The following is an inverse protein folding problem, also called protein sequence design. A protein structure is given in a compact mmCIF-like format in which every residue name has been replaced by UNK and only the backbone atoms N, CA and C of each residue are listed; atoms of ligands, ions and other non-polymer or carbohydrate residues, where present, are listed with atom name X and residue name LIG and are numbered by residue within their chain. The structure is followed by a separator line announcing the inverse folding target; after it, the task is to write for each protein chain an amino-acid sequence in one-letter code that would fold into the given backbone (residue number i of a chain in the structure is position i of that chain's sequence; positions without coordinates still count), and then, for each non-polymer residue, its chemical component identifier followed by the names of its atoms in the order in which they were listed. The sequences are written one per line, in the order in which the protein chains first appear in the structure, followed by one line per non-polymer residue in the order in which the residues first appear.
data_IF_309956923329
#
_entry.id   IF_309956923329
#
_cell.length_a   1.000
_cell.length_b   1.000
_cell.length_c   1.000
_cell.angle_alpha   90.00
_cell.angle_beta   90.00
_cell.angle_gamma   90.00
#
_symmetry.space_group_name_H-M   'P 1'
#
loop_
_entity.id
_entity.type
_entity.pdbx_description
1 polymer ?
#
# COMPACT_ATOMS: atom_id res chain seq x y z
N UNK A 1 27.65 51.25 -20.03
CA UNK A 1 27.78 50.22 -19.04
C UNK A 1 26.03 49.67 -18.89
N UNK A 2 26.05 48.71 -18.46
CA UNK A 2 24.90 47.90 -18.80
C UNK A 2 23.93 47.01 -19.58
N UNK A 3 24.89 45.98 -19.70
CA UNK A 3 24.75 44.33 -20.34
C UNK A 3 22.54 44.34 -19.58
N UNK A 4 21.74 44.04 -19.97
CA UNK A 4 20.80 43.87 -19.62
C UNK A 4 20.70 42.52 -19.29
N UNK A 5 20.64 42.12 -18.32
CA UNK A 5 20.56 40.96 -17.69
C UNK A 5 18.86 40.31 -17.72
N UNK A 6 19.03 39.75 -18.95
CA UNK A 6 17.73 38.78 -18.76
C UNK A 6 18.14 37.31 -18.76
N UNK A 7 18.09 37.35 -17.00
CA UNK A 7 18.32 35.80 -16.57
C UNK A 7 16.43 35.52 -16.27
N UNK A 8 16.33 35.04 -17.72
CA UNK A 8 15.59 33.68 -17.41
C UNK A 8 14.29 33.30 -15.97
N UNK A 9 12.94 34.58 -16.19
CA UNK A 9 12.31 34.24 -15.22
C UNK A 9 11.79 32.63 -15.21
N UNK A 10 12.10 31.32 -16.53
CA UNK A 10 11.34 30.26 -16.48
C UNK A 10 13.19 29.13 -15.38
N UNK A 11 13.44 30.14 -14.89
CA UNK A 11 14.37 28.95 -14.18
C UNK A 11 14.04 29.25 -12.27
N UNK A 12 12.92 30.00 -12.62
CA UNK A 12 12.65 30.38 -10.93
C UNK A 12 11.63 29.59 -10.80
N UNK A 13 10.90 29.20 -11.86
CA UNK A 13 9.53 28.10 -11.76
C UNK A 13 9.75 26.61 -11.98
N UNK A 14 11.32 26.58 -12.09
CA UNK A 14 11.40 25.13 -11.95
C UNK A 14 12.14 24.52 -10.24
N UNK A 15 11.98 25.69 -9.88
CA UNK A 15 12.35 25.48 -8.07
C UNK A 15 11.46 25.46 -7.41
N UNK A 16 10.25 26.15 -7.98
CA UNK A 16 9.23 26.06 -7.18
C UNK A 16 8.35 24.61 -7.12
N UNK A 17 8.52 23.92 -7.94
CA UNK A 17 7.73 22.60 -8.34
C UNK A 17 8.86 21.86 -7.47
N UNK A 18 10.08 21.97 -6.96
CA UNK A 18 10.62 20.70 -6.34
C UNK A 18 10.36 21.25 -4.74
N UNK A 19 9.69 22.06 -4.46
CA UNK A 19 9.20 21.97 -2.67
C UNK A 19 7.85 22.22 -2.73
N UNK A 20 6.80 21.59 -3.35
CA UNK A 20 5.77 20.60 -3.19
C UNK A 20 5.95 20.01 -1.87
N UNK A 21 6.21 19.97 -0.70
CA UNK A 21 6.39 19.27 0.67
C UNK A 21 6.07 17.71 0.09
N UNK A 22 6.35 16.22 -0.09
CA UNK A 22 6.50 15.20 -0.08
C UNK A 22 5.61 14.90 1.10
N UNK A 23 4.09 15.00 1.18
CA UNK A 23 3.83 14.91 2.39
C UNK A 23 3.69 13.42 2.55
N UNK A 24 4.71 13.39 3.14
CA UNK A 24 5.15 11.96 4.24
C UNK A 24 3.33 11.60 5.63
N UNK A 25 2.44 11.01 4.72
CA UNK A 25 1.37 10.40 5.30
C UNK A 25 1.65 9.27 5.18
N UNK A 26 1.74 9.29 7.07
CA UNK A 26 1.75 7.77 7.40
C UNK A 26 1.30 6.46 6.00
N UNK A 27 1.67 5.67 5.70
CA UNK A 27 1.31 4.81 4.94
C UNK A 27 0.56 3.83 5.90
N UNK A 28 -0.84 3.80 5.70
CA UNK A 28 -1.73 3.08 6.22
C UNK A 28 -1.51 1.50 5.49
N UNK A 29 -2.01 0.40 6.35
CA UNK A 29 -2.18 -0.12 5.31
C UNK A 29 -2.59 -0.82 4.26
N UNK A 30 -2.09 -1.18 3.02
CA UNK A 30 -2.01 -0.90 1.54
C UNK A 30 -3.37 -1.96 1.01
N UNK A 31 -3.45 -2.73 2.00
CA UNK A 31 -4.78 -3.70 2.11
C UNK A 31 -4.85 -4.22 3.63
N UNK A 32 -6.38 -4.57 3.75
CA UNK A 32 -7.02 -5.63 4.82
C UNK A 32 -7.94 -6.44 3.73
N UNK A 33 -7.55 -7.31 4.64
CA UNK A 33 -8.26 -8.88 4.42
C UNK A 33 -9.01 -9.42 5.33
N UNK A 34 -10.24 -9.48 5.42
CA UNK A 34 -11.25 -9.89 6.41
C UNK A 34 -12.09 -9.28 6.54
N UNK A 35 -13.02 -9.32 7.79
CA UNK A 35 -14.14 -8.31 8.21
C UNK A 35 -14.48 -7.86 9.74
N UNK A 36 -15.40 -7.26 10.14
CA UNK A 36 -15.29 -6.98 11.42
C UNK A 36 -14.55 -7.66 12.79
N UNK A 37 -15.34 -8.87 12.57
CA UNK A 37 -14.75 -10.12 13.58
C UNK A 37 -12.44 -10.39 13.93
N UNK A 38 -12.03 -10.91 13.79
CA UNK A 38 -10.90 -11.32 14.06
C UNK A 38 -10.40 -12.08 13.34
N UNK A 39 -9.50 -11.65 11.83
CA UNK A 39 -8.29 -12.59 11.11
C UNK A 39 -6.90 -12.86 12.03
N UNK A 40 -6.26 -13.87 11.95
CA UNK A 40 -4.97 -14.23 12.29
C UNK A 40 -4.27 -15.20 11.06
N UNK A 41 -3.55 -14.43 10.48
CA UNK A 41 -2.66 -15.37 9.26
C UNK A 41 -1.68 -15.98 10.41
N UNK A 42 -1.27 -17.19 9.85
CA UNK A 42 -0.02 -18.36 10.59
C UNK A 42 0.86 -18.41 9.61
N UNK A 43 0.76 -18.25 8.09
CA UNK A 43 1.84 -18.29 7.57
C UNK A 43 1.35 -17.75 6.18
N UNK A 44 2.62 -17.82 5.79
CA UNK A 44 2.80 -17.08 3.81
C UNK A 44 3.50 -17.45 3.34
N UNK A 45 3.26 -17.97 1.67
CA UNK A 45 4.18 -17.88 1.29
C UNK A 45 3.91 -16.95 -0.36
N UNK A 46 5.26 -16.83 -0.90
CA UNK A 46 5.04 -16.45 -2.50
C UNK A 46 4.62 -17.29 -3.46
N UNK A 47 4.17 -17.05 -4.15
CA UNK A 47 3.29 -18.05 -5.41
C UNK A 47 4.24 -17.88 -7.03
N UNK A 48 4.14 -18.59 -7.68
CA UNK A 48 4.65 -18.90 -9.14
C UNK A 48 4.15 -17.48 -10.09
N UNK A 49 3.04 -17.11 -9.88
CA UNK A 49 2.70 -16.10 -10.63
C UNK A 49 2.93 -14.69 -9.94
N UNK A 50 3.23 -14.30 -8.87
CA UNK A 50 4.27 -13.59 -8.02
C UNK A 50 3.38 -12.74 -6.85
N UNK A 51 2.00 -13.40 -7.20
CA UNK A 51 1.21 -13.41 -5.36
C UNK A 51 1.96 -14.21 -4.50
N UNK A 52 0.42 -13.92 -3.14
CA UNK A 52 1.02 -14.27 -1.85
C UNK A 52 0.01 -15.17 -1.71
N UNK A 53 -0.28 -16.48 -1.03
CA UNK A 53 -0.72 -17.17 -0.35
C UNK A 53 -0.31 -17.30 1.41
N UNK A 54 -1.54 -16.66 2.04
CA UNK A 54 -2.01 -16.56 3.17
C UNK A 54 -2.72 -17.24 3.82
N UNK A 55 -2.57 -18.20 4.98
CA UNK A 55 -3.52 -18.91 5.49
C UNK A 55 -3.53 -18.95 7.11
N UNK A 56 -4.76 -18.96 7.43
CA UNK A 56 -4.70 -18.47 8.78
C UNK A 56 -6.34 -19.19 9.31
N UNK A 57 -6.74 -18.23 10.48
CA UNK A 57 -8.12 -18.40 11.13
C UNK A 57 -8.50 -17.13 10.94
N UNK A 58 -9.96 -17.74 10.76
CA UNK A 58 -11.17 -16.18 10.64
C UNK A 58 -12.07 -16.38 11.79
N UNK A 59 -12.24 -15.54 12.74
CA UNK A 59 -13.94 -15.54 12.95
C UNK A 59 -15.36 -14.60 12.55
N UNK A 60 -14.77 -14.04 11.40
CA UNK A 60 -15.96 -13.15 10.37
C UNK A 60 -16.45 -13.77 9.63
N UNK A 61 -16.00 -14.98 8.85
CA UNK A 61 -16.14 -15.82 8.04
C UNK A 61 -17.08 -17.06 8.60
N UNK A 62 -16.52 -17.48 9.98
CA UNK A 62 -17.01 -18.46 10.54
C UNK A 62 -18.62 -18.89 11.19
N UNK A 63 -18.81 -20.45 11.01
CA UNK A 63 -19.96 -20.76 11.36
C UNK A 63 -19.88 -21.32 13.00
N UNK A 64 -19.89 -20.72 13.62
CA UNK A 64 -20.37 -20.76 14.94
C UNK A 64 -18.69 -20.02 16.27
N UNK A 65 -18.99 -20.42 17.26
CA UNK A 65 -17.69 -19.69 18.42
C UNK A 65 -16.48 -20.03 17.66
N UNK A 66 -16.16 -20.78 16.97
CA UNK A 66 -15.14 -21.01 16.98
C UNK A 66 -14.07 -20.77 15.23
N UNK A 67 -12.84 -20.54 15.03
CA UNK A 67 -11.94 -20.42 14.45
C UNK A 67 -11.86 -21.14 12.92
N UNK A 68 -12.58 -20.66 12.25
CA UNK A 68 -12.53 -21.52 10.84
C UNK A 68 -11.42 -21.03 9.82
N UNK A 69 -10.23 -22.43 9.27
CA UNK A 69 -9.62 -21.85 8.54
C UNK A 69 -10.24 -21.02 7.05
N UNK A 70 -9.64 -20.15 6.89
CA UNK A 70 -8.95 -18.48 6.03
C UNK A 70 -7.96 -18.71 5.46
N UNK A 71 -8.26 -18.85 3.72
CA UNK A 71 -6.94 -18.76 2.69
C UNK A 71 -7.34 -17.24 2.06
N UNK A 72 -6.57 -16.56 2.03
CA UNK A 72 -6.06 -16.01 1.37
C UNK A 72 -4.89 -15.94 -0.17
N UNK A 73 -5.51 -15.64 -1.43
CA UNK A 73 -4.68 -15.64 -2.78
C UNK A 73 -4.63 -14.23 -3.06
N UNK A 74 -3.13 -13.60 -3.17
CA UNK A 74 -3.46 -12.04 -3.81
C UNK A 74 -2.43 -12.53 -5.09
N UNK A 75 -2.90 -10.95 -6.08
CA UNK A 75 -1.92 -11.28 -7.28
C UNK A 75 -0.45 -10.65 -6.73
N UNK A 76 -0.12 -10.28 -7.83
CA UNK A 76 1.61 -9.76 -7.51
C UNK A 76 1.76 -7.91 -6.69
N UNK A 77 0.24 -7.59 -6.79
CA UNK A 77 0.44 -6.23 -6.29
C UNK A 77 -0.54 -6.41 -4.63
N UNK A 78 -0.99 -7.26 -4.36
CA UNK A 78 -1.25 -7.88 -2.70
C UNK A 78 -3.07 -7.62 -3.32
N UNK A 79 -3.47 -7.56 -3.90
CA UNK A 79 -4.65 -7.58 -4.26
C UNK A 79 -5.36 -8.99 -4.28
N UNK A 80 -6.78 -9.32 -3.87
CA UNK A 80 -7.12 -10.67 -3.83
C UNK A 80 -8.14 -10.81 -5.43
#
# INVERSE_FOLDING_TARGET
MKMKLSISYCFLSIIGLFISPFAMEAQNFEAAYGDMDNEVAGAAIYTKDGGTLLVGNTSSFGIGSDNDLYVVKTDVNGII
#
